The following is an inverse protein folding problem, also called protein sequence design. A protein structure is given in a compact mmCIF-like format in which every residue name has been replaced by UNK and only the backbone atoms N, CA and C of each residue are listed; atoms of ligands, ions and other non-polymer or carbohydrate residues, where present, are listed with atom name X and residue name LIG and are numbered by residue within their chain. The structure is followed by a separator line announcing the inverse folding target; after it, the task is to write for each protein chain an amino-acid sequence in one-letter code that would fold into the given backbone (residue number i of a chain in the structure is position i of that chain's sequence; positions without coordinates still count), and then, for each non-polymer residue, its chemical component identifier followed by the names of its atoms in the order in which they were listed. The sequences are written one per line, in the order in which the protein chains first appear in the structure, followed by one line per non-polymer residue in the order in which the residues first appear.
data_IF_837142564331
#
_entry.id   IF_837142564331
#
_cell.length_a   1.000
_cell.length_b   1.000
_cell.length_c   1.000
_cell.angle_alpha   90.00
_cell.angle_beta   90.00
_cell.angle_gamma   90.00
#
_symmetry.space_group_name_H-M   'P 1'
#
loop_
_entity.id
_entity.type
_entity.pdbx_description
1 polymer ?
#
# COMPACT_ATOMS: atom_id res chain seq x y z
N UNK A 1 -8.32 -21.23 5.89
CA UNK A 1 -7.92 -20.18 4.69
C UNK A 1 -6.80 -19.48 4.87
N UNK A 2 -5.31 -19.26 4.50
CA UNK A 2 -4.30 -18.59 4.70
C UNK A 2 -4.66 -17.34 4.70
N UNK A 3 -4.26 -16.62 5.77
CA UNK A 3 -5.07 -15.08 5.79
C UNK A 3 -3.19 -14.39 4.86
N UNK A 4 -3.74 -13.99 3.39
CA UNK A 4 -2.65 -13.83 2.46
C UNK A 4 -2.40 -12.65 3.30
N UNK A 5 -3.08 -11.56 3.85
CA UNK A 5 -2.69 -9.93 4.13
C UNK A 5 -1.08 -9.83 4.90
N UNK A 6 -0.87 -10.68 5.50
CA UNK A 6 0.35 -10.61 6.16
C UNK A 6 1.92 -10.26 5.07
N UNK A 7 1.78 -11.07 4.28
CA UNK A 7 2.94 -10.99 3.47
C UNK A 7 2.59 -9.51 2.58
N UNK A 8 1.38 -9.44 2.44
CA UNK A 8 0.80 -7.64 1.03
C UNK A 8 1.94 -6.68 2.39
N UNK A 9 1.54 -6.61 3.59
CA UNK A 9 1.31 -5.41 4.64
C UNK A 9 3.11 -5.86 5.20
N UNK A 10 4.06 -7.05 4.86
CA UNK A 10 5.64 -7.01 5.06
C UNK A 10 6.28 -6.64 3.86
N UNK A 11 5.73 -6.39 2.60
CA UNK A 11 6.34 -5.95 1.57
C UNK A 11 5.62 -4.22 1.63
N UNK A 12 4.78 -3.91 1.96
CA UNK A 12 4.47 -2.52 1.92
C UNK A 12 5.64 -1.61 3.38
N UNK A 13 5.50 -2.12 4.40
CA UNK A 13 5.80 -1.93 5.27
C UNK A 13 8.02 -2.00 5.30
N UNK A 14 8.40 -2.91 4.53
CA UNK A 14 9.62 -2.83 4.17
C UNK A 14 10.19 -1.59 3.17
N UNK A 15 9.26 -1.67 2.63
CA UNK A 15 9.56 -0.58 1.62
C UNK A 15 10.04 0.95 2.38
N UNK A 16 8.77 1.42 3.27
CA UNK A 16 9.16 2.43 4.34
C UNK A 16 10.19 2.00 4.86
N UNK A 17 10.47 1.08 5.69
CA UNK A 17 11.94 0.97 6.57
C UNK A 17 12.93 1.13 6.04
N UNK A 18 12.96 0.15 4.58
CA UNK A 18 13.94 0.57 3.93
C UNK A 18 14.88 2.08 3.64
N UNK A 19 13.25 2.82 3.25
CA UNK A 19 13.47 4.12 2.65
C UNK A 19 14.26 4.96 3.99
N UNK A 20 13.65 4.19 5.55
CA UNK A 20 14.39 5.29 6.86
C UNK A 20 15.85 4.79 6.65
N UNK A 21 15.96 3.36 6.43
CA UNK A 21 17.68 2.62 6.90
C UNK A 21 18.44 3.27 5.43
N UNK A 22 18.23 3.92 4.78
CA UNK A 22 19.32 4.35 3.98
C UNK A 22 18.70 6.10 3.46
N UNK A 23 17.78 6.56 4.37
CA UNK A 23 17.77 8.03 4.35
C UNK A 23 17.71 8.81 3.20
N UNK A 24 17.18 8.15 1.96
CA UNK A 24 17.24 7.66 0.45
C UNK A 24 16.04 6.66 -0.43
N UNK A 25 15.00 7.57 -0.33
CA UNK A 25 13.87 6.98 -1.07
C UNK A 25 13.79 6.63 -2.62
N UNK A 26 14.72 7.29 -3.49
CA UNK A 26 14.74 6.90 -4.89
C UNK A 26 16.28 5.34 -4.93
N UNK A 27 16.76 5.50 -4.13
CA UNK A 27 17.35 4.29 -3.51
C UNK A 27 16.77 2.79 -3.09
N UNK A 28 15.59 3.38 -2.34
CA UNK A 28 15.25 2.60 -1.43
C UNK A 28 13.90 1.96 -2.99
N UNK A 29 13.29 2.48 -3.64
CA UNK A 29 12.16 2.23 -4.36
C UNK A 29 13.44 1.79 -5.43
N UNK A 30 14.51 1.74 -6.07
CA UNK A 30 15.25 1.54 -6.68
C UNK A 30 15.46 -0.31 -6.62
N UNK A 31 15.52 -0.83 -5.12
CA UNK A 31 15.44 -2.08 -4.49
C UNK A 31 14.48 -2.62 -4.43
N UNK A 32 13.45 -2.34 -4.21
CA UNK A 32 12.23 -2.62 -4.24
C UNK A 32 11.09 -2.58 -5.80
N UNK A 33 11.80 -2.21 -6.40
CA UNK A 33 11.11 -2.13 -8.06
C UNK A 33 9.67 -1.18 -7.87
N UNK A 34 9.32 -0.34 -6.75
CA UNK A 34 8.34 0.30 -6.68
C UNK A 34 8.57 1.50 -6.40
N UNK A 35 8.18 2.58 -7.51
CA UNK A 35 8.67 4.06 -7.20
C UNK A 35 7.13 4.98 -6.75
N UNK A 36 6.05 3.92 -7.87
CA UNK A 36 4.78 5.45 -7.64
C UNK A 36 4.34 5.19 -6.46
N UNK A 37 4.38 4.13 -5.62
CA UNK A 37 3.33 3.71 -4.52
C UNK A 37 3.86 4.10 -3.09
N UNK A 38 5.15 4.99 -3.23
CA UNK A 38 5.97 5.04 -2.28
C UNK A 38 5.18 6.01 -1.26
N UNK A 39 4.46 7.33 -1.78
CA UNK A 39 4.16 8.41 -1.21
C UNK A 39 2.68 7.88 -1.01
N UNK A 40 1.94 7.27 -1.29
CA UNK A 40 0.87 6.42 -1.10
C UNK A 40 0.82 5.55 -0.19
N UNK A 41 1.72 5.16 0.08
CA UNK A 41 1.94 4.43 1.85
C UNK A 41 2.10 5.21 2.83
N UNK A 42 3.11 5.90 2.51
CA UNK A 42 3.10 6.76 3.85
C UNK A 42 2.07 7.91 4.11
N UNK A 43 1.34 8.53 2.80
CA UNK A 43 0.03 8.86 3.49
C UNK A 43 -0.50 8.31 4.16
N UNK A 44 -0.89 6.71 3.74
CA UNK A 44 -1.66 5.68 4.43
C UNK A 44 -1.37 5.34 6.07
N UNK A 45 0.17 5.12 6.38
CA UNK A 45 0.40 5.25 7.41
C UNK A 45 -0.15 6.28 8.24
N UNK A 46 0.62 7.43 8.03
CA UNK A 46 0.86 8.69 8.48
C UNK A 46 -1.29 8.85 8.95
N UNK A 47 -2.17 8.42 7.93
CA UNK A 47 -3.53 8.74 8.14
C UNK A 47 -4.31 7.89 9.33
N UNK A 48 -3.85 6.36 9.16
CA UNK A 48 -4.40 5.36 9.88
C UNK A 48 -3.71 4.47 10.51
N UNK A 49 -2.04 4.21 10.61
CA UNK A 49 -1.04 3.88 10.93
C UNK A 49 -0.45 2.58 9.87
N UNK A 50 -0.08 1.62 10.43
CA UNK A 50 0.17 0.42 9.70
C UNK A 50 -1.02 -0.63 9.23
N UNK A 51 -2.52 -0.45 9.91
CA UNK A 51 -3.91 -0.87 9.74
C UNK A 51 -3.90 -0.47 8.49
N UNK A 52 -3.96 0.99 7.99
CA UNK A 52 -4.26 1.67 6.55
C UNK A 52 -3.43 1.02 5.35
N UNK A 53 -2.68 -0.04 5.36
CA UNK A 53 -2.14 -0.61 4.17
C UNK A 53 -2.37 -1.93 4.39
N UNK A 54 -3.62 -2.44 4.94
CA UNK A 54 -4.62 -3.66 5.19
C UNK A 54 -5.29 -3.39 3.62
N UNK A 55 -5.25 -4.42 2.61
CA UNK A 55 -6.37 -4.65 1.70
C UNK A 55 -7.82 -4.29 1.81
N UNK A 56 -8.36 -3.08 0.90
CA UNK A 56 -9.44 -2.77 0.88
C UNK A 56 -10.08 -3.73 0.07
N UNK A 57 -11.27 -3.92 0.66
CA UNK A 57 -11.85 -4.74 -0.23
C UNK A 57 -11.99 -4.73 -1.20
N UNK A 58 -11.25 -5.19 -2.71
CA UNK A 58 -11.01 -4.82 -4.26
C UNK A 58 -12.54 -5.57 -4.47
N UNK A 59 -13.93 -5.93 -4.22
CA UNK A 59 -14.69 -6.35 -5.04
C UNK A 59 -15.77 -5.48 -4.95
N UNK A 60 -15.99 -4.21 -3.88
CA UNK A 60 -16.31 -2.92 -4.62
C UNK A 60 -15.79 -2.34 -5.22
N UNK A 61 -15.99 -1.57 -6.15
CA UNK A 61 -15.75 -0.35 -7.56
C UNK A 61 -15.46 0.57 -6.42
N UNK A 62 -14.56 1.23 -6.57
CA UNK A 62 -14.81 2.88 -6.19
C UNK A 62 -15.55 3.59 -6.32
N UNK A 63 -16.00 4.37 -5.57
CA UNK A 63 -17.23 5.13 -5.79
C UNK A 63 -17.39 6.02 -6.92
N UNK A 64 -16.57 6.11 -7.47
CA UNK A 64 -16.05 7.09 -8.98
C UNK A 64 -16.33 6.21 -10.21
N UNK A 65 -16.03 4.89 -10.10
CA UNK A 65 -16.24 3.62 -10.77
C UNK A 65 -17.67 2.87 -10.53
N UNK A 66 -18.01 3.38 -9.74
CA UNK A 66 -19.53 2.87 -9.54
C UNK A 66 -20.58 2.70 -11.10
N UNK A 67 -21.00 1.77 -11.53
CA UNK A 67 -22.09 2.01 -12.41
C UNK A 67 -23.28 1.61 -11.89
N UNK A 68 -24.43 2.26 -11.87
CA UNK A 68 -25.60 1.98 -11.89
C UNK A 68 -26.42 0.31 -11.85
N UNK A 69 -26.94 -0.35 -10.90
CA UNK A 69 -26.93 -1.65 -10.94
C UNK A 69 -28.07 -1.33 -12.60
N UNK A 70 -27.48 -2.37 -13.45
CA UNK A 70 -28.61 -2.65 -14.27
C UNK A 70 -29.52 -3.40 -14.29
N UNK A 71 -30.44 -3.28 -13.50
CA UNK A 71 -31.92 -4.33 -12.94
C UNK A 71 -32.10 -4.79 -14.32
#
# INVERSE_FOLDING_TARGET
MIHTNDHIIKHKTGLLNLAEEFGNISKACKVFGVRVTFYGYKEAVSSGGVEALLEKNRRIPSYKNRVDTVI
#
